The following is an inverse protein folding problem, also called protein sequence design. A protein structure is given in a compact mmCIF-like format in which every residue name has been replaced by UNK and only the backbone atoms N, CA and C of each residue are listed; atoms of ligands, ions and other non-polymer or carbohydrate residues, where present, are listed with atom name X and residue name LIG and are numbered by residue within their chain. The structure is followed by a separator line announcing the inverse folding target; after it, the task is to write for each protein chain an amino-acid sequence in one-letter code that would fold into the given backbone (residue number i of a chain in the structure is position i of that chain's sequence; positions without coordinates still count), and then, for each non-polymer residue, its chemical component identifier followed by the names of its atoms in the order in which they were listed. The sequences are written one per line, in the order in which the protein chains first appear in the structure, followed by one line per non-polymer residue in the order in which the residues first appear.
data_IF_599892859122
#
_entry.id   IF_599892859122
#
_cell.length_a   1.000
_cell.length_b   1.000
_cell.length_c   1.000
_cell.angle_alpha   90.00
_cell.angle_beta   90.00
_cell.angle_gamma   90.00
#
_symmetry.space_group_name_H-M   'P 1'
#
loop_
_entity.id
_entity.type
_entity.pdbx_description
1 polymer ?
#
# COMPACT_ATOMS: atom_id res chain seq x y z
N UNK A 1 -0.04 -14.88 -1.53
CA UNK A 1 0.09 -14.22 -2.77
C UNK A 1 -0.68 -13.23 -3.22
N UNK A 2 -1.95 -13.01 -2.93
CA UNK A 2 -3.13 -12.38 -3.45
C UNK A 2 -2.94 -10.65 -3.28
N UNK A 3 -2.34 -10.55 -2.32
CA UNK A 3 -2.10 -9.29 -1.61
C UNK A 3 -0.99 -8.15 -2.48
N UNK A 4 -0.18 -8.81 -2.88
CA UNK A 4 0.67 -7.84 -3.76
C UNK A 4 0.21 -8.03 -5.00
N UNK A 5 -0.18 -8.52 -5.64
CA UNK A 5 -1.12 -8.73 -7.06
C UNK A 5 -2.22 -7.16 -6.80
N UNK A 6 -3.09 -7.28 -5.79
CA UNK A 6 -3.80 -6.34 -5.23
C UNK A 6 -3.24 -5.11 -5.21
N UNK A 7 -2.32 -4.70 -4.60
CA UNK A 7 -1.62 -3.32 -4.51
C UNK A 7 -0.91 -2.73 -5.65
N UNK A 8 -0.60 -4.25 -6.50
CA UNK A 8 0.06 -3.52 -7.88
C UNK A 8 -0.98 -3.32 -8.95
N UNK A 9 -2.52 -3.47 -8.66
CA UNK A 9 -3.77 -3.12 -9.19
C UNK A 9 -3.89 -1.67 -9.24
N UNK A 10 -3.63 -1.87 -7.61
CA UNK A 10 -4.10 -0.22 -7.32
C UNK A 10 -3.31 0.78 -7.57
N UNK A 11 -2.00 0.55 -7.53
CA UNK A 11 -0.58 1.32 -8.52
C UNK A 11 -1.26 1.59 -9.87
N UNK A 12 -1.41 0.56 -10.86
CA UNK A 12 -1.93 0.74 -12.34
C UNK A 12 -3.39 1.70 -11.95
N UNK A 13 -4.08 1.87 -11.48
CA UNK A 13 -5.41 2.73 -11.35
C UNK A 13 -4.89 3.97 -10.21
N UNK A 14 -3.91 4.68 -9.87
CA UNK A 14 -4.02 5.27 -9.03
C UNK A 14 -3.99 6.52 -9.44
N UNK A 15 -3.64 7.07 -11.19
CA UNK A 15 -4.16 8.22 -11.34
C UNK A 15 -5.65 8.42 -11.56
N UNK A 16 -6.57 7.34 -11.86
CA UNK A 16 -7.94 7.09 -12.04
C UNK A 16 -8.59 7.66 -10.10
N UNK A 17 -7.96 7.39 -9.59
CA UNK A 17 -8.20 7.69 -8.11
C UNK A 17 -8.09 9.07 -7.99
N UNK A 18 -6.74 9.47 -7.87
CA UNK A 18 -6.55 11.33 -7.99
C UNK A 18 -7.36 11.90 -8.57
N UNK A 19 -8.16 11.34 -9.97
CA UNK A 19 -8.68 12.41 -11.18
C UNK A 19 -10.46 12.10 -10.23
N UNK A 20 -10.60 11.20 -9.73
CA UNK A 20 -11.86 11.01 -8.59
C UNK A 20 -11.90 11.63 -7.12
N UNK A 21 -10.61 12.99 -6.89
CA UNK A 21 -10.37 13.09 -5.95
C UNK A 21 -9.78 12.45 -4.48
N UNK A 22 -9.46 10.98 -4.95
CA UNK A 22 -9.48 10.31 -3.86
C UNK A 22 -7.77 9.94 -4.24
N UNK A 23 -7.10 9.71 -2.76
CA UNK A 23 -5.84 9.35 -2.40
C UNK A 23 -5.47 7.54 -1.81
N UNK A 24 -4.85 6.98 -1.68
CA UNK A 24 -4.39 5.54 -1.64
C UNK A 24 -3.64 5.64 -1.17
N UNK A 25 -3.49 4.69 0.22
CA UNK A 25 -2.75 4.62 1.01
C UNK A 25 -2.79 3.08 1.31
N UNK A 26 -1.45 2.58 1.47
CA UNK A 26 -1.50 0.73 2.13
C UNK A 26 -1.03 0.64 3.64
N UNK A 27 -1.95 0.06 4.50
CA UNK A 27 -1.27 -0.34 6.03
C UNK A 27 -1.09 -1.99 5.81
N UNK A 28 -0.07 -2.27 6.04
CA UNK A 28 0.67 -3.36 6.60
C UNK A 28 0.63 -3.74 7.63
N UNK A 29 0.29 -5.10 8.64
CA UNK A 29 0.89 -5.34 9.83
C UNK A 29 1.68 -6.29 9.93
N UNK A 30 2.97 -5.58 9.36
CA UNK A 30 4.14 -6.10 9.54
C UNK A 30 5.23 -4.88 9.68
N UNK A 31 6.52 -4.67 10.04
CA UNK A 31 7.71 -4.10 10.37
C UNK A 31 7.59 -3.03 9.46
N UNK A 32 8.33 -1.91 9.72
CA UNK A 32 8.37 -0.93 9.39
C UNK A 32 9.45 -0.91 8.19
N UNK A 33 10.26 -1.97 8.23
CA UNK A 33 11.22 -2.25 6.91
C UNK A 33 10.93 -3.13 5.75
N UNK A 34 9.75 -4.14 5.98
CA UNK A 34 9.36 -4.92 5.68
C UNK A 34 8.12 -3.61 4.60
N UNK A 35 7.29 -2.94 5.20
CA UNK A 35 6.45 -2.17 4.60
C UNK A 35 7.52 -1.38 3.78
N UNK A 36 8.82 -0.78 3.73
CA UNK A 36 9.52 -0.10 2.42
C UNK A 36 10.18 -1.21 1.45
N UNK A 37 10.60 -2.12 2.10
CA UNK A 37 11.02 -3.15 0.98
C UNK A 37 9.38 -3.58 -0.16
N UNK A 38 8.22 -3.39 0.57
CA UNK A 38 7.61 -3.96 -0.05
C UNK A 38 6.81 -2.89 -1.19
N UNK A 39 6.85 -1.32 -0.63
CA UNK A 39 6.76 -0.26 -1.27
C UNK A 39 8.00 -0.29 -2.17
N UNK A 40 9.09 -0.50 -2.56
CA UNK A 40 10.32 -0.71 -2.86
C UNK A 40 10.18 -1.87 -4.76
N UNK A 41 9.56 -2.88 -3.61
CA UNK A 41 9.29 -3.82 -4.82
C UNK A 41 8.69 -4.00 -5.87
N UNK A 42 6.87 -3.21 -5.59
CA UNK A 42 5.82 -2.92 -6.09
C UNK A 42 5.78 -1.62 -6.56
N UNK A 43 7.01 -0.83 -6.61
CA UNK A 43 7.22 0.42 -6.99
C UNK A 43 5.70 1.57 -7.21
N UNK A 44 4.89 1.42 -5.55
CA UNK A 44 3.80 1.72 -5.95
C UNK A 44 3.89 3.21 -5.77
N UNK A 45 3.09 3.97 -6.44
CA UNK A 45 2.70 5.51 -6.36
C UNK A 45 2.63 6.12 -5.33
N UNK A 46 2.04 5.40 -4.28
CA UNK A 46 1.48 5.86 -2.78
C UNK A 46 2.09 5.10 -1.73
N UNK A 47 1.74 5.81 -0.64
CA UNK A 47 2.63 5.49 0.60
C UNK A 47 2.31 3.97 0.99
N UNK A 48 2.65 3.12 1.68
CA UNK A 48 2.83 2.03 1.98
C UNK A 48 3.40 2.42 3.71
N UNK A 49 2.47 2.08 4.96
CA UNK A 49 2.89 2.17 5.90
C UNK A 49 2.77 0.86 6.27
N UNK A 50 3.20 1.10 8.03
CA UNK A 50 3.31 -0.43 9.02
C UNK A 50 2.38 0.02 10.05
N UNK A 51 1.92 -0.98 10.46
CA UNK A 51 1.19 -1.35 11.85
C UNK A 51 1.23 -2.74 12.68
N UNK A 52 2.69 -2.68 12.91
CA UNK A 52 2.65 -4.19 13.41
C UNK A 52 2.02 -4.35 14.86
N UNK A 53 1.02 -3.51 15.41
CA UNK A 53 0.70 -3.74 16.40
C UNK A 53 -0.50 -3.99 16.08
N UNK A 54 -1.05 -3.71 15.07
CA UNK A 54 -2.77 -4.40 14.59
C UNK A 54 -3.51 -2.95 15.50
N UNK A 55 -3.18 -2.17 15.61
CA UNK A 55 -3.66 -0.73 16.36
C UNK A 55 -4.57 -0.17 15.44
N UNK A 56 -4.41 -0.07 14.14
CA UNK A 56 -5.40 0.67 12.78
C UNK A 56 -6.49 -0.32 12.12
N UNK A 57 -5.82 -1.96 12.44
CA UNK A 57 -6.86 -2.55 11.74
C UNK A 57 -6.40 -3.70 12.41
N UNK A 58 -7.95 -4.15 12.99
CA UNK A 58 -8.18 -5.54 14.19
C UNK A 58 -7.97 -6.99 12.81
#
# INVERSE_FOLDING_TARGET
MQCRSHVAQLGRLYKDFQAAGAEVLVILGDTSERARQYAEILKTPFPVLSDPNHAVFL
#
